data_IF_523432578150
#
_entry.id   IF_523432578150
#
_cell.length_a   1.000
_cell.length_b   1.000
_cell.length_c   1.000
_cell.angle_alpha   90.00
_cell.angle_beta   90.00
_cell.angle_gamma   90.00
#
_symmetry.space_group_name_H-M   'P 1'
#
loop_
_entity.id
_entity.type
_entity.pdbx_description
1 polymer ?
2 non-polymer ?
3 non-polymer ?
4 water ?
#
# COMPACT_ATOMS: atom_id res chain seq x y z
N UNK A 1 -15.37 4.13 -0.61
CA UNK A 1 -14.58 4.12 0.65
C UNK A 1 -13.75 5.39 0.77
N UNK A 2 -13.83 6.01 1.95
CA UNK A 2 -13.07 7.24 2.19
C UNK A 2 -12.25 7.12 3.47
N UNK A 3 -11.07 7.73 3.47
CA UNK A 3 -10.19 7.73 4.62
C UNK A 3 -9.43 9.05 4.64
N UNK A 4 -8.64 9.28 5.68
CA UNK A 4 -7.87 10.50 5.78
C UNK A 4 -6.43 10.21 6.19
N UNK A 5 -5.54 11.14 5.88
CA UNK A 5 -4.13 11.03 6.22
C UNK A 5 -3.69 12.39 6.79
N UNK A 6 -3.13 12.37 7.98
CA UNK A 6 -2.68 13.61 8.62
C UNK A 6 -1.33 14.05 8.10
N UNK A 7 -1.08 15.35 8.15
CA UNK A 7 0.19 15.90 7.69
C UNK A 7 1.27 15.45 8.67
N UNK A 8 2.42 15.05 8.14
CA UNK A 8 3.51 14.60 9.00
C UNK A 8 4.64 13.96 8.23
N UNK A 9 5.81 13.89 8.85
CA UNK A 9 6.99 13.32 8.22
C UNK A 9 7.68 12.29 9.11
N UNK A 10 7.37 10.99 8.90
CA UNK A 10 7.97 9.93 9.71
C UNK A 10 9.33 9.56 9.13
N UNK A 11 10.13 8.83 9.90
CA UNK A 11 11.44 8.39 9.44
C UNK A 11 11.23 6.97 8.89
N UNK A 12 11.62 6.72 7.64
CA UNK A 12 11.43 5.40 7.05
C UNK A 12 12.48 4.40 7.53
N UNK A 13 12.10 3.53 8.44
CA UNK A 13 13.04 2.56 8.99
C UNK A 13 12.39 1.28 9.50
N UNK A 14 11.05 1.23 9.47
CA UNK A 14 10.36 0.05 9.92
C UNK A 14 9.94 0.13 11.38
N UNK A 15 10.35 1.21 12.05
CA UNK A 15 9.99 1.44 13.45
C UNK A 15 8.78 2.38 13.44
N UNK A 16 7.88 2.20 14.40
CA UNK A 16 6.67 3.03 14.46
C UNK A 16 6.88 4.35 15.21
N UNK A 17 6.99 5.43 14.45
CA UNK A 17 7.16 6.77 15.01
C UNK A 17 5.91 7.08 15.82
N UNK A 18 6.04 7.96 16.81
CA UNK A 18 4.90 8.37 17.64
C UNK A 18 3.83 9.04 16.78
N UNK A 19 4.27 9.80 15.78
CA UNK A 19 3.35 10.54 14.90
C UNK A 19 2.31 9.67 14.18
N UNK A 20 2.61 8.39 13.97
CA UNK A 20 1.66 7.50 13.30
C UNK A 20 0.35 7.41 14.09
N UNK A 21 0.44 7.59 15.40
CA UNK A 21 -0.75 7.54 16.28
C UNK A 21 -1.74 8.68 16.04
N UNK A 22 -1.29 9.74 15.36
CA UNK A 22 -2.16 10.89 15.14
C UNK A 22 -3.09 10.74 13.94
N UNK A 23 -2.90 9.68 13.17
CA UNK A 23 -3.71 9.47 11.98
C UNK A 23 -4.54 8.18 12.09
N UNK A 24 -5.70 8.15 11.43
CA UNK A 24 -6.56 6.96 11.53
C UNK A 24 -5.94 5.70 10.93
N UNK A 25 -6.44 4.56 11.40
CA UNK A 25 -5.97 3.27 10.90
C UNK A 25 -7.08 2.69 10.03
N UNK A 26 -6.72 2.18 8.86
CA UNK A 26 -7.71 1.56 7.99
C UNK A 26 -7.30 0.10 7.86
N UNK A 27 -8.24 -0.77 7.51
CA UNK A 27 -7.97 -2.20 7.39
C UNK A 27 -8.19 -2.73 5.97
N UNK A 28 -7.45 -3.77 5.59
CA UNK A 28 -7.64 -4.38 4.28
C UNK A 28 -8.69 -5.47 4.47
N UNK A 29 -9.94 -5.17 4.13
CA UNK A 29 -11.00 -6.15 4.28
C UNK A 29 -11.72 -6.48 2.97
N UNK A 30 -11.23 -5.91 1.87
CA UNK A 30 -11.82 -6.17 0.56
C UNK A 30 -11.13 -7.40 -0.01
N UNK A 31 -11.81 -8.53 0.05
CA UNK A 31 -11.24 -9.79 -0.42
C UNK A 31 -11.48 -10.11 -1.89
N UNK A 32 -10.39 -10.42 -2.60
CA UNK A 32 -10.47 -10.81 -3.99
C UNK A 32 -10.18 -12.30 -4.00
N UNK A 33 -9.31 -12.75 -3.09
CA UNK A 33 -8.96 -14.16 -2.97
C UNK A 33 -8.58 -14.49 -1.52
N UNK A 34 -8.99 -15.66 -1.05
CA UNK A 34 -8.70 -16.08 0.32
C UNK A 34 -9.77 -15.56 1.27
N UNK A 35 -9.44 -15.48 2.56
CA UNK A 35 -10.37 -14.98 3.57
C UNK A 35 -9.62 -14.20 4.64
N UNK A 36 -10.33 -13.26 5.27
CA UNK A 36 -9.76 -12.43 6.32
C UNK A 36 -9.17 -13.22 7.48
N UNK A 37 -9.81 -14.33 7.84
CA UNK A 37 -9.33 -15.11 8.97
C UNK A 37 -8.21 -16.11 8.63
N UNK A 38 -8.05 -16.42 7.35
CA UNK A 38 -7.02 -17.37 6.96
C UNK A 38 -5.84 -16.79 6.19
N UNK A 39 -6.04 -15.63 5.57
CA UNK A 39 -4.96 -15.02 4.80
C UNK A 39 -4.45 -13.68 5.31
N UNK A 40 -3.31 -13.28 4.77
CA UNK A 40 -2.64 -12.04 5.15
C UNK A 40 -3.48 -10.78 4.98
N UNK A 41 -3.46 -9.94 6.01
CA UNK A 41 -4.19 -8.68 6.02
C UNK A 41 -3.28 -7.64 6.69
N UNK A 42 -3.60 -6.37 6.53
CA UNK A 42 -2.78 -5.33 7.13
C UNK A 42 -3.57 -4.21 7.80
N UNK A 43 -2.95 -3.63 8.82
CA UNK A 43 -3.49 -2.50 9.55
C UNK A 43 -2.64 -1.38 8.95
N UNK A 44 -3.29 -0.36 8.42
CA UNK A 44 -2.57 0.72 7.75
C UNK A 44 -2.83 2.13 8.26
N UNK A 45 -1.77 2.92 8.30
CA UNK A 45 -1.87 4.31 8.72
C UNK A 45 -1.20 5.11 7.60
N UNK A 46 -1.71 6.28 7.31
CA UNK A 46 -1.15 7.10 6.24
C UNK A 46 -0.90 8.55 6.66
N UNK A 47 0.23 9.10 6.24
CA UNK A 47 0.59 10.48 6.54
C UNK A 47 1.08 11.10 5.24
N UNK A 48 1.25 12.41 5.22
CA UNK A 48 1.71 13.09 4.02
C UNK A 48 2.36 14.43 4.33
N UNK A 49 3.13 14.92 3.36
CA UNK A 49 3.74 16.23 3.44
C UNK A 49 3.86 16.71 2.00
N UNK A 50 4.43 17.90 1.79
CA UNK A 50 4.53 18.44 0.43
C UNK A 50 5.26 17.58 -0.60
N UNK A 51 6.15 16.71 -0.15
CA UNK A 51 6.92 15.89 -1.08
C UNK A 51 6.58 14.41 -1.19
N UNK A 52 6.05 13.83 -0.11
CA UNK A 52 5.74 12.40 -0.13
C UNK A 52 4.44 12.03 0.56
N UNK A 53 4.02 10.80 0.29
CA UNK A 53 2.86 10.20 0.94
C UNK A 53 3.54 9.11 1.74
N UNK A 54 3.17 8.96 3.01
CA UNK A 54 3.78 7.93 3.83
C UNK A 54 2.78 6.87 4.21
N UNK A 55 3.21 5.62 4.15
CA UNK A 55 2.34 4.49 4.48
C UNK A 55 2.99 3.51 5.45
N UNK A 56 2.25 3.19 6.51
CA UNK A 56 2.71 2.24 7.51
C UNK A 56 1.73 1.08 7.46
N UNK A 57 2.22 -0.09 7.05
CA UNK A 57 1.36 -1.26 6.96
C UNK A 57 1.86 -2.41 7.84
N UNK A 58 1.07 -2.77 8.85
CA UNK A 58 1.42 -3.86 9.74
C UNK A 58 0.70 -5.07 9.18
N UNK A 59 1.48 -6.02 8.65
CA UNK A 59 0.94 -7.21 8.02
C UNK A 59 0.93 -8.46 8.88
N UNK A 60 -0.24 -9.09 8.94
CA UNK A 60 -0.41 -10.34 9.69
C UNK A 60 -0.14 -11.42 8.66
N UNK A 61 0.89 -12.24 8.87
CA UNK A 61 1.23 -13.31 7.94
C UNK A 61 2.21 -14.27 8.64
N UNK A 62 1.71 -15.41 9.14
CA UNK A 62 2.55 -16.40 9.85
C UNK A 62 3.52 -17.20 8.99
N UNK A 63 3.30 -17.21 7.69
CA UNK A 63 4.18 -17.95 6.78
C UNK A 63 4.69 -17.04 5.69
N UNK A 64 5.99 -16.77 5.69
CA UNK A 64 6.59 -15.89 4.70
C UNK A 64 7.20 -16.71 3.57
N UNK A 65 6.96 -16.28 2.33
CA UNK A 65 7.49 -16.99 1.17
C UNK A 65 7.61 -16.08 -0.04
N UNK A 66 8.65 -16.29 -0.83
CA UNK A 66 8.88 -15.51 -2.03
C UNK A 66 9.50 -16.38 -3.14
N UNK A 67 9.17 -17.66 -3.14
CA UNK A 67 9.72 -18.58 -4.14
C UNK A 67 9.20 -18.36 -5.55
N UNK A 68 7.96 -17.88 -5.68
CA UNK A 68 7.37 -17.64 -6.99
C UNK A 68 8.11 -16.53 -7.75
N UNK A 69 8.33 -16.76 -9.04
CA UNK A 69 9.03 -15.80 -9.88
C UNK A 69 8.22 -14.52 -10.09
N UNK A 70 6.90 -14.61 -9.94
CA UNK A 70 6.05 -13.42 -10.09
C UNK A 70 6.10 -12.65 -8.77
N UNK A 71 6.53 -11.38 -8.81
CA UNK A 71 6.59 -10.60 -7.57
C UNK A 71 5.27 -10.45 -6.84
N UNK A 72 4.17 -10.40 -7.58
CA UNK A 72 2.85 -10.27 -6.95
C UNK A 72 2.41 -11.58 -6.30
N UNK A 73 3.19 -12.65 -6.52
CA UNK A 73 2.88 -13.94 -5.93
C UNK A 73 3.83 -14.28 -4.78
N UNK A 74 4.51 -13.26 -4.28
CA UNK A 74 5.42 -13.39 -3.14
C UNK A 74 4.75 -12.56 -2.05
N UNK A 75 4.94 -12.92 -0.78
CA UNK A 75 4.34 -12.14 0.29
C UNK A 75 4.79 -10.70 0.18
N UNK A 76 3.83 -9.82 -0.09
CA UNK A 76 4.19 -8.44 -0.30
C UNK A 76 3.01 -7.47 -0.15
N UNK A 77 3.33 -6.19 -0.17
CA UNK A 77 2.33 -5.15 -0.07
C UNK A 77 2.42 -4.27 -1.30
N UNK A 78 1.27 -3.93 -1.87
CA UNK A 78 1.23 -3.06 -3.04
C UNK A 78 0.49 -1.79 -2.67
N UNK A 79 0.99 -0.65 -3.14
CA UNK A 79 0.37 0.64 -2.86
C UNK A 79 -0.02 1.29 -4.18
N UNK A 80 -1.27 1.76 -4.25
CA UNK A 80 -1.79 2.39 -5.47
C UNK A 80 -2.12 3.86 -5.27
N UNK A 81 -1.73 4.67 -6.24
CA UNK A 81 -1.98 6.11 -6.17
C UNK A 81 -2.58 6.69 -7.44
N UNK A 82 -3.54 7.58 -7.26
CA UNK A 82 -4.23 8.30 -8.35
C UNK A 82 -4.15 9.74 -7.85
N UNK A 83 -3.10 10.46 -8.26
CA UNK A 83 -2.90 11.83 -7.80
C UNK A 83 -3.98 12.86 -8.15
N UNK A 84 -4.52 12.82 -9.36
CA UNK A 84 -5.57 13.79 -9.72
C UNK A 84 -6.96 13.26 -9.39
N UNK A 85 -6.98 12.02 -8.91
CA UNK A 85 -8.21 11.32 -8.54
C UNK A 85 -9.30 11.37 -9.61
N UNK A 86 -8.90 11.14 -10.85
CA UNK A 86 -9.85 11.11 -11.95
C UNK A 86 -10.69 9.84 -11.90
N UNK A 87 -10.22 8.82 -11.19
CA UNK A 87 -10.93 7.55 -11.09
C UNK A 87 -11.23 6.97 -12.48
N UNK A 88 -10.21 7.01 -13.34
CA UNK A 88 -10.33 6.48 -14.69
C UNK A 88 -10.34 4.95 -14.66
N UNK A 89 -10.70 4.34 -15.79
CA UNK A 89 -10.73 2.89 -15.86
C UNK A 89 -9.41 2.32 -16.33
N UNK A 90 -8.43 3.18 -16.46
CA UNK A 90 -7.09 2.80 -16.88
C UNK A 90 -6.10 3.79 -16.27
N UNK A 91 -4.81 3.46 -16.32
CA UNK A 91 -3.79 4.34 -15.74
C UNK A 91 -3.42 5.55 -16.60
N UNK A 92 -3.45 6.73 -15.99
CA UNK A 92 -3.06 7.98 -16.66
C UNK A 92 -1.61 8.14 -16.21
N UNK A 93 -0.94 9.20 -16.69
CA UNK A 93 0.46 9.43 -16.33
C UNK A 93 0.69 9.58 -14.82
N UNK A 94 -0.28 10.13 -14.10
CA UNK A 94 -0.15 10.35 -12.67
C UNK A 94 -0.41 9.13 -11.79
N UNK A 95 -0.97 8.08 -12.37
CA UNK A 95 -1.32 6.87 -11.61
C UNK A 95 -0.16 5.89 -11.48
N UNK A 96 -0.08 5.22 -10.33
CA UNK A 96 1.01 4.27 -10.13
C UNK A 96 0.76 3.12 -9.17
N UNK A 97 1.47 2.02 -9.43
CA UNK A 97 1.41 0.84 -8.60
C UNK A 97 2.82 0.57 -8.09
N UNK A 98 2.98 0.48 -6.78
CA UNK A 98 4.27 0.19 -6.17
C UNK A 98 4.15 -1.10 -5.38
N UNK A 99 5.23 -1.86 -5.29
CA UNK A 99 5.23 -3.13 -4.57
C UNK A 99 6.53 -3.35 -3.83
N UNK A 100 6.44 -3.94 -2.64
CA UNK A 100 7.63 -4.26 -1.84
C UNK A 100 7.30 -5.53 -1.06
N UNK A 101 8.22 -6.49 -1.06
CA UNK A 101 7.97 -7.73 -0.34
C UNK A 101 8.59 -7.69 1.06
N UNK A 102 8.39 -8.76 1.83
CA UNK A 102 8.88 -8.83 3.20
C UNK A 102 10.41 -8.77 3.34
N UNK A 103 11.10 -8.77 2.21
CA UNK A 103 12.56 -8.70 2.17
C UNK A 103 12.99 -7.30 1.72
N UNK A 104 12.01 -6.41 1.66
CA UNK A 104 12.20 -5.01 1.26
C UNK A 104 12.69 -4.90 -0.19
N UNK A 105 12.28 -5.85 -1.02
CA UNK A 105 12.65 -5.81 -2.42
C UNK A 105 11.50 -5.13 -3.16
N UNK A 106 11.83 -4.09 -3.94
CA UNK A 106 10.81 -3.33 -4.66
C UNK A 106 10.62 -3.75 -6.11
N UNK A 107 9.36 -3.74 -6.56
CA UNK A 107 9.03 -4.03 -7.94
C UNK A 107 8.01 -2.97 -8.33
N UNK A 108 7.78 -2.79 -9.62
CA UNK A 108 6.86 -1.74 -10.04
C UNK A 108 5.89 -2.09 -11.13
N UNK A 109 4.66 -1.62 -10.96
CA UNK A 109 3.64 -1.82 -11.97
C UNK A 109 3.63 -0.54 -12.77
N UNK A 110 2.55 -0.28 -13.50
CA UNK A 110 2.46 0.92 -14.31
C UNK A 110 2.62 2.16 -13.43
N UNK A 111 3.40 3.13 -13.91
CA UNK A 111 3.60 4.37 -13.17
C UNK A 111 4.54 4.36 -11.98
N UNK A 112 4.83 3.18 -11.44
CA UNK A 112 5.72 3.11 -10.30
C UNK A 112 7.18 3.28 -10.68
N UNK A 113 7.97 3.90 -9.81
CA UNK A 113 9.38 4.12 -10.07
C UNK A 113 10.23 4.08 -8.79
N UNK A 114 11.43 3.49 -8.86
CA UNK A 114 12.29 3.42 -7.68
C UNK A 114 12.78 4.81 -7.27
N UNK A 115 12.76 5.74 -8.21
CA UNK A 115 13.19 7.10 -7.93
C UNK A 115 12.18 7.80 -7.02
N UNK A 116 11.00 7.21 -6.88
CA UNK A 116 9.96 7.80 -6.04
C UNK A 116 9.48 6.82 -4.97
N UNK A 117 10.31 5.84 -4.63
CA UNK A 117 9.91 4.83 -3.64
C UNK A 117 11.03 4.50 -2.65
N UNK A 118 10.80 4.83 -1.37
CA UNK A 118 11.77 4.53 -0.33
C UNK A 118 11.03 3.63 0.65
N UNK A 119 11.62 2.48 0.97
CA UNK A 119 10.96 1.54 1.87
C UNK A 119 11.91 0.88 2.86
N UNK A 120 11.32 0.38 3.94
CA UNK A 120 12.04 -0.33 4.99
C UNK A 120 11.07 -1.39 5.50
N UNK A 121 11.58 -2.57 5.85
CA UNK A 121 10.74 -3.63 6.35
C UNK A 121 11.34 -4.22 7.61
N UNK A 122 10.51 -4.42 8.62
CA UNK A 122 10.96 -5.01 9.88
C UNK A 122 10.06 -6.20 10.19
N UNK A 123 10.67 -7.35 10.40
CA UNK A 123 9.89 -8.53 10.71
C UNK A 123 9.47 -8.44 12.17
N UNK A 124 8.24 -8.87 12.46
CA UNK A 124 7.73 -8.85 13.82
C UNK A 124 7.08 -10.21 14.07
N UNK A 125 6.74 -10.50 15.31
CA UNK A 125 6.11 -11.78 15.61
C UNK A 125 4.79 -11.88 14.86
N UNK A 126 4.65 -12.94 14.06
CA UNK A 126 3.42 -13.15 13.31
C UNK A 126 3.26 -12.38 12.00
N UNK A 127 4.29 -11.67 11.56
CA UNK A 127 4.18 -10.93 10.32
C UNK A 127 5.33 -9.97 10.07
N UNK A 128 5.04 -8.84 9.43
CA UNK A 128 6.07 -7.86 9.14
C UNK A 128 5.48 -6.47 8.99
N UNK A 129 6.33 -5.46 9.18
CA UNK A 129 5.90 -4.08 9.05
C UNK A 129 6.56 -3.41 7.85
N UNK A 130 5.75 -2.82 7.00
CA UNK A 130 6.24 -2.12 5.83
C UNK A 130 6.04 -0.62 6.09
N UNK A 131 7.10 0.16 5.89
CA UNK A 131 7.00 1.61 6.07
C UNK A 131 7.54 2.18 4.76
N UNK A 132 6.68 2.93 4.07
CA UNK A 132 7.07 3.49 2.78
C UNK A 132 6.83 4.97 2.60
N UNK A 133 7.58 5.53 1.67
CA UNK A 133 7.47 6.93 1.30
C UNK A 133 7.41 6.94 -0.22
N UNK A 134 6.36 7.57 -0.75
CA UNK A 134 6.18 7.66 -2.20
C UNK A 134 6.23 9.13 -2.60
N UNK A 135 7.20 9.49 -3.43
CA UNK A 135 7.34 10.87 -3.87
C UNK A 135 6.24 11.25 -4.85
N UNK A 136 5.60 12.41 -4.62
CA UNK A 136 4.54 12.86 -5.52
C UNK A 136 5.18 13.09 -6.89
N UNK A 137 4.44 12.77 -7.94
CA UNK A 137 4.94 12.92 -9.31
C UNK A 137 4.40 14.16 -10.02
N UNK A 138 3.09 14.39 -9.91
CA UNK A 138 2.45 15.51 -10.60
C UNK A 138 1.76 16.56 -9.74
N UNK A 139 1.75 16.36 -8.43
CA UNK A 139 1.09 17.33 -7.56
C UNK A 139 1.92 17.79 -6.37
N UNK A 140 1.51 18.91 -5.81
CA UNK A 140 2.11 19.51 -4.62
C UNK A 140 0.88 19.64 -3.74
N UNK A 141 0.58 18.60 -2.95
CA UNK A 141 -0.58 18.60 -2.06
C UNK A 141 -0.74 19.74 -1.06
N UNK A 142 -2.00 20.06 -0.80
CA UNK A 142 -2.38 21.10 0.15
C UNK A 142 -3.46 20.45 1.02
N UNK A 143 -3.78 21.06 2.18
CA UNK A 143 -4.81 20.46 3.03
C UNK A 143 -6.14 20.27 2.31
N UNK A 144 -6.79 19.16 2.61
CA UNK A 144 -8.08 18.78 2.02
C UNK A 144 -8.02 18.34 0.56
N UNK A 145 -6.80 18.11 0.05
CA UNK A 145 -6.62 17.60 -1.30
C UNK A 145 -7.04 16.14 -1.21
N UNK A 146 -7.68 15.62 -2.25
CA UNK A 146 -8.14 14.22 -2.24
C UNK A 146 -7.52 13.41 -3.38
N UNK A 147 -6.86 12.30 -3.03
CA UNK A 147 -6.27 11.45 -4.05
C UNK A 147 -6.95 10.08 -4.04
N UNK A 148 -6.77 9.33 -5.13
CA UNK A 148 -7.33 7.99 -5.20
C UNK A 148 -6.26 7.15 -4.51
N UNK A 149 -6.67 6.16 -3.71
CA UNK A 149 -5.70 5.36 -2.98
C UNK A 149 -6.16 3.94 -2.65
N UNK A 150 -5.22 3.02 -2.63
CA UNK A 150 -5.53 1.64 -2.27
C UNK A 150 -4.24 0.95 -1.84
N UNK A 151 -4.40 -0.08 -1.02
CA UNK A 151 -3.27 -0.86 -0.54
C UNK A 151 -3.72 -2.31 -0.55
N UNK A 152 -2.89 -3.16 -1.16
CA UNK A 152 -3.20 -4.58 -1.32
C UNK A 152 -2.14 -5.46 -0.68
N UNK A 153 -2.58 -6.58 -0.11
CA UNK A 153 -1.67 -7.53 0.53
C UNK A 153 -1.74 -8.84 -0.23
N UNK A 154 -0.59 -9.27 -0.74
CA UNK A 154 -0.50 -10.54 -1.46
C UNK A 154 -0.05 -11.60 -0.48
N UNK A 155 -0.76 -12.72 -0.43
CA UNK A 155 -0.39 -13.78 0.50
C UNK A 155 0.01 -15.05 -0.24
N UNK A 156 1.27 -15.45 -0.06
CA UNK A 156 1.81 -16.64 -0.70
C UNK A 156 2.05 -17.68 0.40
N UNK A 157 1.89 -18.96 0.04
CA UNK A 157 2.09 -20.04 1.01
C UNK A 157 3.46 -20.68 0.89
N UNK A 158 3.68 -21.72 1.70
CA UNK A 158 4.94 -22.45 1.71
C UNK A 158 5.26 -23.06 0.35
N UNK A 159 4.23 -23.19 -0.48
CA UNK A 159 4.39 -23.78 -1.81
C UNK A 159 4.70 -22.74 -2.90
N UNK A 160 4.86 -21.48 -2.52
CA UNK A 160 5.17 -20.44 -3.49
C UNK A 160 3.98 -20.05 -4.36
N UNK A 161 2.77 -20.31 -3.87
CA UNK A 161 1.55 -19.99 -4.62
C UNK A 161 0.78 -18.89 -3.90
N UNK A 162 0.24 -17.93 -4.65
CA UNK A 162 -0.54 -16.89 -4.00
C UNK A 162 -1.91 -17.46 -3.67
N UNK A 163 -2.29 -17.37 -2.41
CA UNK A 163 -3.57 -17.88 -1.97
C UNK A 163 -4.46 -16.77 -1.43
N UNK A 164 -3.90 -15.58 -1.29
CA UNK A 164 -4.68 -14.47 -0.79
C UNK A 164 -4.40 -13.14 -1.45
N UNK A 165 -5.48 -12.42 -1.75
CA UNK A 165 -5.41 -11.10 -2.37
C UNK A 165 -6.47 -10.28 -1.64
N UNK A 166 -6.04 -9.42 -0.74
CA UNK A 166 -6.96 -8.60 0.04
C UNK A 166 -6.48 -7.14 0.06
N UNK A 167 -7.40 -6.21 -0.16
CA UNK A 167 -7.02 -4.80 -0.15
C UNK A 167 -8.02 -3.98 0.65
N UNK A 168 -7.87 -2.66 0.58
CA UNK A 168 -8.73 -1.74 1.29
C UNK A 168 -10.00 -1.42 0.52
N UNK A 169 -9.85 -1.03 -0.75
CA UNK A 169 -11.00 -0.64 -1.58
C UNK A 169 -11.38 -1.54 -2.75
N UNK A 170 -10.56 -2.54 -3.05
CA UNK A 170 -10.85 -3.37 -4.21
C UNK A 170 -10.97 -4.86 -3.97
N UNK A 171 -12.17 -5.43 -4.18
CA UNK A 171 -12.35 -6.86 -3.97
C UNK A 171 -12.28 -7.62 -5.30
N UNK A 172 -11.74 -6.99 -6.34
CA UNK A 172 -11.70 -7.64 -7.67
C UNK A 172 -10.33 -7.86 -8.30
N UNK A 173 -9.27 -7.47 -7.61
CA UNK A 173 -7.91 -7.60 -8.13
C UNK A 173 -7.70 -6.92 -9.48
N UNK A 174 -8.23 -5.71 -9.62
CA UNK A 174 -8.06 -4.95 -10.85
C UNK A 174 -7.36 -3.63 -10.60
N UNK A 175 -6.92 -3.42 -9.36
CA UNK A 175 -6.23 -2.18 -8.99
C UNK A 175 -4.99 -1.92 -9.84
N UNK A 176 -4.34 -2.99 -10.29
CA UNK A 176 -3.14 -2.86 -11.10
C UNK A 176 -3.41 -2.22 -12.47
N UNK A 177 -4.69 -2.08 -12.83
CA UNK A 177 -5.03 -1.49 -14.12
C UNK A 177 -6.26 -0.59 -14.12
N UNK A 178 -6.98 -0.56 -13.01
CA UNK A 178 -8.23 0.22 -12.94
C UNK A 178 -8.31 1.14 -11.72
N UNK A 179 -7.90 2.40 -11.88
CA UNK A 179 -7.94 3.36 -10.77
C UNK A 179 -9.34 3.58 -10.17
N UNK A 180 -10.39 3.26 -10.92
CA UNK A 180 -11.74 3.45 -10.41
C UNK A 180 -12.03 2.51 -9.25
N UNK A 181 -11.14 1.54 -9.04
CA UNK A 181 -11.29 0.58 -7.95
C UNK A 181 -10.61 1.10 -6.67
N UNK A 182 -9.93 2.23 -6.76
CA UNK A 182 -9.26 2.80 -5.59
C UNK A 182 -10.29 3.56 -4.76
N UNK A 183 -9.99 3.77 -3.49
CA UNK A 183 -10.89 4.52 -2.63
C UNK A 183 -10.39 5.96 -2.62
N UNK A 184 -11.01 6.83 -1.81
CA UNK A 184 -10.57 8.22 -1.73
C UNK A 184 -9.85 8.49 -0.42
N UNK A 185 -8.72 9.17 -0.51
CA UNK A 185 -7.93 9.52 0.67
C UNK A 185 -7.78 11.03 0.74
N UNK A 186 -8.35 11.63 1.78
CA UNK A 186 -8.27 13.08 1.95
C UNK A 186 -7.03 13.42 2.79
N UNK A 187 -6.18 14.29 2.26
CA UNK A 187 -4.97 14.70 2.95
C UNK A 187 -5.31 15.90 3.83
N UNK A 188 -5.40 15.67 5.14
CA UNK A 188 -5.76 16.74 6.07
C UNK A 188 -4.61 17.25 6.93
N UNK A 189 -4.75 18.48 7.42
CA UNK A 189 -3.73 19.09 8.27
C UNK A 189 -3.62 18.33 9.58
#
# INVERSE_FOLDING_TARGET
MVATAKYGTPVIDGEIDEIWNTTEEIETKAVAMGSLDKNATAKVRVLWDENYLYVLAIVKDPVLNKDNSNPWEQDSVEIFIDENNHKTGYYEDDDAQFRVNYMNEQTFGTGGSPARFKTAVKLIEGGYIVEAAIKWKTIKPTPNTVIGFNIQVNDANEKGQRVGIISWSDPTNNSWRDPSKFGNLRLIK
#
